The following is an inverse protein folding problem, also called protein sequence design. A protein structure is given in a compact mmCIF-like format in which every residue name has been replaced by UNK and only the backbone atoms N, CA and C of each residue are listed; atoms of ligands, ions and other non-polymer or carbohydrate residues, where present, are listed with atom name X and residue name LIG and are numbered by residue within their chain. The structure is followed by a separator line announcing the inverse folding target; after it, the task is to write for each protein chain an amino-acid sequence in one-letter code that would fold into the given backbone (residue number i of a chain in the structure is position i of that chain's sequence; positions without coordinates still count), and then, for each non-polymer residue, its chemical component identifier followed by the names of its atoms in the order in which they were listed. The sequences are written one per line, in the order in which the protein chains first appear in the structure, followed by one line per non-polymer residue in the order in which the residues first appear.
data_IF_322141180568
#
_entry.id   IF_322141180568
#
_cell.length_a   1.000
_cell.length_b   1.000
_cell.length_c   1.000
_cell.angle_alpha   90.00
_cell.angle_beta   90.00
_cell.angle_gamma   90.00
#
_symmetry.space_group_name_H-M   'P 1'
#
loop_
_entity.id
_entity.type
_entity.pdbx_description
1 polymer ?
#
# COMPACT_ATOMS: atom_id res chain seq x y z
N UNK A 1 16.27 22.27 -14.87
CA UNK A 1 16.21 23.30 -13.29
C UNK A 1 14.39 23.43 -13.30
N UNK A 2 14.56 23.06 -11.95
CA UNK A 2 13.23 23.42 -11.47
C UNK A 2 13.29 24.68 -10.73
N UNK A 3 12.44 25.53 -11.34
CA UNK A 3 12.15 27.04 -10.69
C UNK A 3 11.10 26.41 -9.21
N UNK A 4 11.40 27.07 -8.38
CA UNK A 4 10.83 27.60 -6.85
C UNK A 4 9.47 28.20 -7.66
N UNK A 5 8.17 27.50 -7.30
CA UNK A 5 6.96 28.24 -8.06
C UNK A 5 6.26 29.01 -7.08
N UNK A 6 6.66 28.93 -5.70
CA UNK A 6 5.91 29.76 -5.09
C UNK A 6 6.90 30.12 -3.39
N UNK A 7 7.12 30.94 -3.09
CA UNK A 7 7.49 30.88 -1.59
C UNK A 7 6.71 30.96 -0.72
N UNK A 8 5.78 30.89 -0.89
CA UNK A 8 4.74 30.44 0.32
C UNK A 8 4.47 28.95 0.88
N UNK A 9 4.42 29.12 2.03
CA UNK A 9 4.12 27.36 3.12
C UNK A 9 2.94 27.01 2.39
N UNK A 10 2.62 25.96 1.71
CA UNK A 10 1.89 25.21 1.11
C UNK A 10 1.59 23.76 1.69
N UNK A 11 0.54 23.83 2.53
CA UNK A 11 0.61 22.43 3.18
C UNK A 11 -0.04 21.35 2.35
N UNK A 12 -0.32 21.18 1.40
CA UNK A 12 -1.30 20.18 0.31
C UNK A 12 -1.16 21.01 -0.89
N UNK A 13 -0.41 20.13 -1.75
CA UNK A 13 -0.57 20.17 -3.49
C UNK A 13 -0.64 19.42 -4.52
N UNK A 14 -1.90 19.20 -5.27
CA UNK A 14 -1.03 18.58 -6.23
C UNK A 14 -0.98 19.01 -7.50
N UNK A 15 -0.21 17.86 -8.28
CA UNK A 15 0.28 18.35 -9.41
C UNK A 15 -0.06 17.44 -10.57
N UNK A 16 -0.31 18.24 -11.53
CA UNK A 16 -0.79 17.76 -12.88
C UNK A 16 0.23 17.70 -14.09
N UNK A 17 0.87 16.58 -14.82
CA UNK A 17 1.79 16.29 -15.66
C UNK A 17 1.03 15.86 -16.94
N UNK A 18 1.11 16.73 -18.08
CA UNK A 18 0.44 16.49 -19.53
C UNK A 18 1.45 16.74 -20.49
N UNK A 19 1.34 16.08 -21.63
CA UNK A 19 1.76 16.28 -22.97
C UNK A 19 0.81 17.08 -23.97
N UNK A 20 0.92 18.03 -24.93
CA UNK A 20 0.26 18.07 -26.30
C UNK A 20 0.04 17.58 -26.94
N UNK A 21 1.35 16.86 -27.24
CA UNK A 21 1.21 15.73 -28.19
C UNK A 21 0.35 14.70 -27.94
N UNK A 22 -0.33 14.07 -28.25
CA UNK A 22 -1.16 12.79 -28.20
C UNK A 22 -0.15 11.39 -28.30
N UNK A 23 1.01 11.47 -28.68
CA UNK A 23 0.92 10.08 -28.64
C UNK A 23 2.89 10.32 -28.20
N UNK A 24 2.85 10.66 -27.05
CA UNK A 24 4.15 11.68 -25.82
C UNK A 24 3.46 10.33 -25.19
N UNK A 25 4.70 9.36 -24.76
CA UNK A 25 4.65 8.52 -23.39
C UNK A 25 5.23 9.46 -22.24
N UNK A 26 4.66 9.70 -21.21
CA UNK A 26 5.09 10.25 -19.89
C UNK A 26 5.02 9.56 -18.94
N UNK A 27 6.36 8.97 -18.00
CA UNK A 27 6.50 8.71 -16.49
C UNK A 27 6.76 9.81 -15.87
N UNK A 28 5.77 9.76 -15.10
CA UNK A 28 5.98 11.27 -13.62
C UNK A 28 6.04 10.08 -12.28
N UNK A 29 6.96 10.90 -11.62
CA UNK A 29 6.29 10.94 -9.95
C UNK A 29 7.18 11.70 -9.32
N UNK A 30 6.60 12.25 -7.93
CA UNK A 30 7.59 13.19 -6.65
C UNK A 30 7.96 12.56 -5.82
N UNK A 31 8.78 13.05 -5.06
CA UNK A 31 9.15 12.78 -4.09
C UNK A 31 8.93 13.48 -2.63
N UNK A 32 8.81 13.30 -1.69
CA UNK A 32 8.18 14.35 -0.98
C UNK A 32 9.08 13.60 0.47
N UNK A 33 9.83 14.87 1.03
CA UNK A 33 10.86 14.75 1.82
C UNK A 33 10.35 15.22 3.07
N UNK A 34 10.14 14.75 4.51
CA UNK A 34 9.95 15.26 5.51
C UNK A 34 11.73 15.93 5.89
N UNK A 35 11.42 17.27 5.86
CA UNK A 35 12.54 18.04 6.19
C UNK A 35 13.22 17.95 7.94
N UNK A 36 12.59 17.22 8.96
CA UNK A 36 12.60 16.89 9.66
C UNK A 36 14.16 15.80 10.20
N UNK A 37 12.88 14.81 9.87
CA UNK A 37 13.68 13.27 9.70
C UNK A 37 14.65 12.89 8.60
N UNK A 38 14.52 13.86 7.41
CA UNK A 38 14.90 13.21 5.86
C UNK A 38 14.25 12.40 4.78
N UNK A 39 12.94 11.87 6.05
CA UNK A 39 12.42 10.71 5.23
C UNK A 39 11.75 11.07 4.02
N UNK A 40 12.18 10.27 2.65
CA UNK A 40 11.56 10.01 1.72
C UNK A 40 10.32 9.19 1.04
N UNK A 41 9.50 9.32 0.67
CA UNK A 41 8.42 8.62 -0.27
C UNK A 41 8.39 9.19 -1.30
N UNK A 42 8.44 7.89 -2.32
CA UNK A 42 7.83 8.49 -3.74
C UNK A 42 6.30 7.96 -3.94
N UNK A 43 6.15 8.97 -4.25
CA UNK A 43 4.31 9.04 -4.85
C UNK A 43 4.65 9.16 -6.07
N UNK A 44 4.07 7.74 -6.57
CA UNK A 44 3.44 7.69 -7.72
C UNK A 44 1.85 8.28 -8.33
N UNK A 45 2.24 8.40 -9.37
CA UNK A 45 0.78 9.29 -10.18
C UNK A 45 -0.40 8.28 -10.34
N UNK A 46 -1.63 9.07 -9.58
CA UNK A 46 -2.88 7.90 -9.68
C UNK A 46 -3.27 8.23 -10.88
N UNK A 47 -3.95 6.82 -11.48
CA UNK A 47 -4.09 6.15 -12.55
C UNK A 47 -5.82 6.71 -13.01
N UNK A 48 -6.06 6.52 -14.01
CA UNK A 48 -7.55 6.71 -13.82
C UNK A 48 -8.71 5.13 -13.88
N UNK A 49 -9.40 5.23 -12.93
CA UNK A 49 -9.72 4.22 -12.56
C UNK A 49 -11.24 3.95 -13.33
N UNK A 50 -11.51 2.78 -13.84
CA UNK A 50 -13.11 2.20 -14.52
C UNK A 50 -13.77 1.40 -13.34
N UNK A 51 -13.09 0.73 -12.74
CA UNK A 51 -13.11 -0.55 -11.03
C UNK A 51 -13.21 0.45 -10.26
N UNK A 52 -13.76 -0.21 -8.92
CA UNK A 52 -13.25 0.24 -7.40
C UNK A 52 -11.52 0.17 -7.40
N UNK A 53 -11.27 1.51 -6.60
CA UNK A 53 -9.91 1.26 -6.29
C UNK A 53 -9.88 0.97 -4.94
N UNK A 54 -8.40 0.11 -4.71
CA UNK A 54 -8.18 -0.39 -3.38
C UNK A 54 -6.85 0.32 -2.65
N UNK A 55 -7.00 0.78 -1.58
CA UNK A 55 -5.70 0.96 -1.20
C UNK A 55 -6.08 -0.22 0.01
N UNK A 56 -4.20 -1.10 -0.11
CA UNK A 56 -4.62 -2.21 0.42
C UNK A 56 -3.78 -2.11 1.73
N UNK A 57 -3.10 -0.93 2.12
CA UNK A 57 -2.76 -1.05 3.22
C UNK A 57 -3.26 0.31 4.14
N UNK A 58 -4.39 0.18 5.49
CA UNK A 58 -3.72 1.28 6.19
C UNK A 58 -4.45 0.95 7.71
N UNK A 59 -3.83 1.65 8.73
CA UNK A 59 -3.74 1.44 9.64
C UNK A 59 -3.62 2.77 10.58
N UNK A 60 -4.32 2.51 11.93
CA UNK A 60 -3.99 3.10 13.07
C UNK A 60 -4.30 2.07 13.86
N UNK A 61 -2.90 1.67 14.55
CA UNK A 61 -2.65 0.88 15.53
C UNK A 61 -1.06 1.54 16.27
N UNK A 62 -0.83 0.82 17.12
CA UNK A 62 0.38 0.54 18.00
C UNK A 62 1.12 -0.35 17.08
N UNK A 63 2.59 -0.34 16.72
CA UNK A 63 3.59 -0.82 16.15
C UNK A 63 4.67 -1.26 17.30
N UNK A 64 5.24 -2.05 16.57
CA UNK A 64 6.77 -2.23 17.43
C UNK A 64 7.65 -0.98 18.20
N UNK A 65 8.77 -1.32 18.35
CA UNK A 65 9.26 -0.09 19.30
C UNK A 65 8.98 1.02 19.23
N UNK A 66 7.18 1.17 19.86
CA UNK A 66 7.04 2.52 20.63
C UNK A 66 6.17 3.30 19.18
N UNK A 67 6.56 2.98 18.05
CA UNK A 67 5.60 3.74 17.01
C UNK A 67 4.11 3.24 16.94
N UNK A 68 3.48 4.74 16.31
CA UNK A 68 2.18 4.99 16.62
C UNK A 68 1.59 4.99 15.26
N UNK A 69 1.40 4.03 14.19
CA UNK A 69 0.69 4.08 12.90
C UNK A 69 -0.36 4.84 12.76
N UNK A 70 -0.71 5.37 11.91
CA UNK A 70 -2.20 6.30 11.23
C UNK A 70 -1.84 5.89 9.46
N UNK A 71 -3.01 6.21 9.21
CA UNK A 71 -3.42 6.67 7.31
C UNK A 71 -3.33 7.56 6.89
N UNK A 72 -3.25 8.18 6.60
CA UNK A 72 -3.68 9.44 5.49
C UNK A 72 -4.12 9.33 4.38
N UNK A 73 -5.11 9.52 4.15
CA UNK A 73 -5.83 9.82 2.57
C UNK A 73 -6.17 10.67 1.47
N UNK A 74 -6.27 11.03 0.65
CA UNK A 74 -6.49 11.76 -0.20
C UNK A 74 -7.08 11.45 -1.21
N UNK A 75 -8.67 11.81 -1.14
CA UNK A 75 -9.63 11.19 -2.63
C UNK A 75 -9.77 13.02 -3.26
N UNK A 76 -9.66 12.81 -5.11
CA UNK A 76 -9.51 14.17 -5.96
C UNK A 76 -10.47 13.63 -6.72
N UNK A 77 -11.20 14.88 -7.23
CA UNK A 77 -12.22 14.76 -8.32
C UNK A 77 -11.33 14.91 -9.67
N UNK A 78 -11.12 13.95 -10.40
CA UNK A 78 -10.38 14.26 -11.71
C UNK A 78 -10.95 15.41 -12.67
N UNK A 79 -10.32 16.11 -13.54
CA UNK A 79 -11.07 16.81 -14.57
C UNK A 79 -11.87 18.26 -13.73
N UNK A 80 -12.55 18.62 -14.11
CA UNK A 80 -13.68 19.78 -14.16
C UNK A 80 -15.16 19.46 -13.95
N UNK A 81 -15.70 18.55 -14.05
CA UNK A 81 -16.64 17.60 -13.71
C UNK A 81 -16.83 17.41 -11.92
N UNK A 82 -17.71 17.22 -10.98
CA UNK A 82 -18.10 16.97 -9.88
C UNK A 82 -18.21 15.26 -9.83
N UNK A 83 -17.48 14.99 -8.69
CA UNK A 83 -17.24 13.63 -8.36
C UNK A 83 -18.61 13.01 -7.41
N UNK A 84 -18.89 11.57 -7.15
CA UNK A 84 -19.16 11.06 -5.90
C UNK A 84 -18.73 9.60 -6.23
N UNK A 85 -18.41 9.32 -4.77
CA UNK A 85 -17.60 8.41 -4.35
C UNK A 85 -18.39 7.91 -3.31
N UNK A 86 -18.41 6.33 -2.89
CA UNK A 86 -17.89 6.17 -1.55
C UNK A 86 -16.99 5.27 -1.24
N UNK A 87 -16.62 4.96 0.24
CA UNK A 87 -15.37 4.49 1.04
C UNK A 87 -15.69 3.88 1.74
N UNK A 88 -15.49 2.37 1.85
CA UNK A 88 -15.54 1.32 2.72
C UNK A 88 -14.11 0.75 3.43
N UNK A 89 -14.25 0.53 4.66
CA UNK A 89 -13.14 0.11 5.52
C UNK A 89 -13.47 -1.12 5.61
N UNK A 90 -11.83 -2.11 5.13
CA UNK A 90 -11.95 -3.74 5.37
C UNK A 90 -11.14 -4.36 5.98
N UNK A 91 -11.25 -4.62 6.60
CA UNK A 91 -10.72 -5.40 8.01
C UNK A 91 -10.99 -7.13 8.48
N UNK A 92 -10.23 -7.67 8.94
CA UNK A 92 -10.12 -8.99 9.27
C UNK A 92 -12.13 -9.35 9.98
N UNK A 93 -12.24 -8.58 10.49
CA UNK A 93 -14.17 -8.54 11.15
C UNK A 93 -15.32 -8.35 9.84
N UNK A 94 -14.29 -7.92 8.73
CA UNK A 94 -15.85 -7.88 7.93
C UNK A 94 -15.10 -6.36 7.36
N UNK A 95 -16.85 -5.70 6.65
CA UNK A 95 -16.56 -4.47 5.48
C UNK A 95 -17.58 -3.38 6.67
N UNK A 96 -17.13 -2.37 7.01
CA UNK A 96 -18.25 -1.45 7.39
C UNK A 96 -19.17 -0.92 6.15
N UNK A 97 -20.11 -0.04 6.53
CA UNK A 97 -21.09 0.13 5.22
C UNK A 97 -20.20 1.61 5.02
N UNK A 98 -20.72 1.46 3.66
CA UNK A 98 -19.84 3.04 3.14
C UNK A 98 -20.45 4.16 2.91
N UNK A 99 -19.55 4.99 3.37
CA UNK A 99 -19.28 6.37 3.68
C UNK A 99 -19.39 7.01 2.17
N UNK A 100 -20.64 8.17 1.46
CA UNK A 100 -20.56 8.43 0.48
C UNK A 100 -20.21 10.05 0.71
N UNK A 101 -19.57 10.73 -0.73
CA UNK A 101 -18.88 11.71 -0.66
C UNK A 101 -19.18 12.59 -1.90
N UNK A 102 -19.36 13.84 -1.85
CA UNK A 102 -18.94 14.55 -3.28
C UNK A 102 -18.42 15.22 -2.96
N UNK A 103 -17.77 15.79 -4.39
CA UNK A 103 -16.83 16.81 -4.66
C UNK A 103 -17.15 17.61 -5.57
N UNK A 104 -16.71 18.86 -5.61
CA UNK A 104 -16.53 19.60 -6.61
C UNK A 104 -15.82 19.44 -7.31
N UNK A 105 -15.80 19.51 -8.74
CA UNK A 105 -14.49 19.32 -10.00
C UNK A 105 -13.27 19.93 -9.61
N UNK A 106 -12.26 18.89 -9.64
CA UNK A 106 -11.43 19.69 -9.46
C UNK A 106 -10.54 20.07 -7.95
N UNK A 107 -11.54 19.86 -7.19
CA UNK A 107 -11.19 19.66 -5.80
C UNK A 107 -10.86 18.38 -5.04
N UNK A 108 -10.32 18.03 -3.86
CA UNK A 108 -9.79 17.12 -3.36
C UNK A 108 -10.22 17.14 -1.28
N UNK A 109 -10.53 15.99 -0.76
CA UNK A 109 -11.04 15.74 0.12
C UNK A 109 -9.45 14.76 0.99
N UNK A 110 -9.47 15.64 2.34
CA UNK A 110 -7.64 14.74 2.59
C UNK A 110 -8.24 14.66 4.39
N UNK A 111 -8.01 13.36 4.80
CA UNK A 111 -8.29 12.56 5.75
C UNK A 111 -6.68 12.36 6.63
N UNK A 112 -6.20 12.96 7.53
CA UNK A 112 -4.95 12.88 8.12
C UNK A 112 -4.72 11.65 9.16
N UNK A 113 -5.97 11.14 9.23
CA UNK A 113 -6.03 9.54 9.93
C UNK A 113 -7.29 9.35 9.91
N UNK A 114 -7.41 8.56 8.63
CA UNK A 114 -8.76 8.22 7.94
C UNK A 114 -9.59 6.95 8.81
N UNK A 115 -8.64 6.07 9.88
CA UNK A 115 -9.07 5.14 9.85
C UNK A 115 -10.28 5.92 11.68
N UNK A 116 -9.78 6.80 12.01
CA UNK A 116 -10.29 7.33 13.38
C UNK A 116 -11.41 8.49 12.72
N UNK A 117 -11.07 9.66 11.48
CA UNK A 117 -11.80 10.32 10.90
C UNK A 117 -12.96 10.22 10.38
N UNK A 118 -13.18 8.80 9.99
CA UNK A 118 -14.23 8.11 9.11
C UNK A 118 -14.99 7.05 9.95
N UNK A 119 -14.14 6.48 10.48
CA UNK A 119 -14.86 5.32 10.60
C UNK A 119 -14.65 4.90 12.55
N UNK A 120 -14.10 5.77 13.33
CA UNK A 120 -14.32 5.84 14.52
C UNK A 120 -13.29 4.24 14.78
N UNK A 121 -12.36 3.85 14.45
CA UNK A 121 -11.80 2.18 14.05
C UNK A 121 -10.51 2.73 14.47
N UNK A 122 -9.66 1.30 14.92
CA UNK A 122 -8.60 1.17 15.35
C UNK A 122 -8.36 -0.39 14.37
N UNK A 123 -6.58 -0.55 14.53
CA UNK A 123 -6.07 -1.45 13.77
C UNK A 123 -5.81 -1.46 12.17
N UNK A 124 -5.41 -2.86 11.48
CA UNK A 124 -5.13 -2.70 10.29
C UNK A 124 -6.04 -2.93 9.29
N UNK A 125 -6.12 -2.75 8.05
CA UNK A 125 -7.47 -3.15 6.69
C UNK A 125 -6.48 -2.45 5.32
N UNK A 126 -8.05 -2.33 4.87
CA UNK A 126 -8.15 -1.82 3.12
C UNK A 126 -8.93 -0.96 3.30
N UNK A 127 -8.29 -0.14 2.46
CA UNK A 127 -9.85 0.68 1.90
C UNK A 127 -10.73 0.67 0.38
N UNK A 128 -11.70 0.10 0.16
CA UNK A 128 -12.14 0.14 -1.29
C UNK A 128 -12.87 1.21 -1.20
N UNK A 129 -12.74 2.06 -1.94
CA UNK A 129 -13.12 3.48 -2.49
C UNK A 129 -14.06 2.92 -4.34
N UNK A 130 -15.62 3.04 -4.46
CA UNK A 130 -15.95 2.86 -5.37
C UNK A 130 -16.69 4.69 -6.08
N UNK A 131 -16.55 4.33 -7.24
CA UNK A 131 -16.76 5.58 -8.09
C UNK A 131 -18.25 5.40 -8.34
N UNK A 132 -18.99 6.44 -7.49
CA UNK A 132 -20.89 6.65 -8.17
C UNK A 132 -20.68 7.32 -9.39
N UNK A 133 -20.26 8.43 -9.32
CA UNK A 133 -20.18 9.42 -10.49
C UNK A 133 -18.82 9.98 -10.53
N UNK A 134 -18.51 10.83 -12.28
CA UNK A 134 -17.46 11.51 -12.06
C UNK A 134 -16.33 10.60 -12.15
N UNK A 135 -15.41 10.93 -12.25
CA UNK A 135 -13.80 10.43 -12.00
C UNK A 135 -13.29 10.55 -10.49
N UNK A 136 -12.92 9.63 -10.09
CA UNK A 136 -11.83 9.88 -8.69
C UNK A 136 -10.34 9.42 -9.02
N UNK A 137 -9.96 9.98 -8.47
CA UNK A 137 -8.05 9.65 -7.72
C UNK A 137 -8.43 9.22 -6.70
N UNK A 138 -7.38 8.66 -5.81
CA UNK A 138 -6.84 8.40 -4.18
C UNK A 138 -5.60 7.94 -4.61
N UNK A 139 -4.84 8.72 -3.20
CA UNK A 139 -3.37 8.39 -2.42
C UNK A 139 -3.60 8.28 -1.09
N UNK A 140 -2.41 7.46 -0.74
CA UNK A 140 -2.43 7.21 0.73
C UNK A 140 -1.01 6.88 1.57
N UNK A 141 -1.18 7.57 2.31
CA UNK A 141 0.51 7.41 3.05
C UNK A 141 0.27 6.81 4.77
N UNK A 142 0.84 5.86 4.85
CA UNK A 142 0.37 5.18 6.25
C UNK A 142 2.33 5.68 6.77
N UNK A 143 1.86 6.09 8.33
CA UNK A 143 2.98 7.18 8.90
C UNK A 143 3.19 6.96 10.29
N UNK A 144 4.33 6.90 10.92
CA UNK A 144 4.25 7.86 12.78
C UNK A 144 5.04 8.60 12.93
N UNK A 145 4.68 9.13 14.10
CA UNK A 145 5.67 10.67 14.49
C UNK A 145 6.36 10.47 15.41
N UNK A 146 7.43 11.08 15.35
CA UNK A 146 8.25 10.15 16.43
C UNK A 146 7.78 11.35 17.89
N UNK A 147 8.82 11.46 18.64
CA UNK A 147 8.49 12.19 20.22
C UNK A 147 9.02 13.99 19.26
N UNK A 148 9.80 14.16 18.62
CA UNK A 148 10.07 15.52 18.24
C UNK A 148 9.59 16.02 16.89
N UNK A 149 8.33 15.26 16.38
CA UNK A 149 7.36 15.61 15.53
C UNK A 149 8.33 15.44 14.06
N UNK A 150 9.25 14.32 13.94
CA UNK A 150 9.64 14.15 13.06
C UNK A 150 8.77 13.13 12.15
N UNK A 151 8.83 12.33 11.10
CA UNK A 151 7.80 11.46 10.20
C UNK A 151 8.50 10.30 9.58
N UNK A 152 8.15 8.79 9.81
CA UNK A 152 8.66 7.94 9.17
C UNK A 152 7.30 7.69 8.29
N UNK A 153 7.29 7.18 7.24
CA UNK A 153 6.24 6.23 6.56
C UNK A 153 6.50 6.19 4.98
N UNK A 154 5.16 5.28 4.68
CA UNK A 154 5.63 4.56 3.15
C UNK A 154 4.16 5.34 2.26
N UNK A 155 4.47 5.87 1.08
CA UNK A 155 2.94 5.58 0.40
C UNK A 155 2.89 4.51 -0.19
N UNK A 156 1.30 4.45 -0.32
CA UNK A 156 0.39 3.59 0.13
C UNK A 156 0.01 3.45 -1.35
N UNK A 157 0.32 2.93 -2.52
CA UNK A 157 -0.76 3.68 -4.18
C UNK A 157 -2.12 2.59 -4.03
N UNK A 158 -2.86 3.50 -4.89
CA UNK A 158 -4.17 2.73 -4.90
C UNK A 158 -4.32 1.72 -6.23
N UNK A 159 -4.94 0.83 -6.10
CA UNK A 159 -4.82 -0.27 -6.90
C UNK A 159 -6.06 -0.36 -7.88
N UNK A 160 -6.33 -0.60 -9.07
CA UNK A 160 -7.63 -0.93 -9.22
C UNK A 160 -7.92 -2.25 -9.48
N UNK A 161 -9.00 -2.75 -8.69
CA UNK A 161 -9.69 -3.80 -8.66
C UNK A 161 -9.55 -4.70 -9.72
N UNK A 162 -8.45 -6.06 -9.71
CA UNK A 162 -8.61 -6.80 -11.30
C UNK A 162 -9.68 -7.08 -11.77
N UNK A 163 -10.17 -7.75 -13.25
CA UNK A 163 -10.68 -7.89 -13.98
C UNK A 163 -11.08 -9.62 -13.41
N UNK A 164 -12.48 -9.65 -13.86
CA UNK A 164 -13.19 -10.66 -13.20
C UNK A 164 -12.66 -12.55 -13.69
N UNK A 165 -12.33 -12.01 -15.03
CA UNK A 165 -11.44 -13.13 -15.89
C UNK A 165 -9.51 -13.39 -15.49
N UNK A 166 -9.07 -12.58 -14.70
CA UNK A 166 -8.08 -13.60 -14.21
C UNK A 166 -7.84 -14.68 -13.40
N UNK A 167 -8.16 -15.84 -13.94
CA UNK A 167 -7.97 -17.39 -13.23
C UNK A 167 -6.26 -17.43 -12.50
N UNK A 168 -6.14 -17.35 -11.39
CA UNK A 168 -4.95 -17.94 -10.93
C UNK A 168 -3.72 -17.00 -10.90
N UNK A 169 -3.75 -15.89 -10.70
CA UNK A 169 -2.43 -14.89 -10.37
C UNK A 169 -1.57 -15.38 -9.99
N UNK A 170 -0.24 -14.86 -10.55
CA UNK A 170 0.93 -15.92 -9.61
C UNK A 170 1.79 -14.27 -9.75
N UNK A 171 1.67 -13.93 -8.48
CA UNK A 171 1.88 -12.39 -7.73
C UNK A 171 3.55 -12.47 -7.47
N UNK A 172 4.69 -11.63 -8.03
CA UNK A 172 6.23 -11.64 -7.49
C UNK A 172 6.33 -10.62 -6.47
N UNK A 173 6.59 -10.77 -5.43
CA UNK A 173 7.14 -9.62 -4.37
C UNK A 173 8.24 -9.71 -3.99
N UNK A 174 9.70 -8.82 -4.78
CA UNK A 174 10.67 -8.80 -4.08
C UNK A 174 11.13 -7.80 -2.98
N UNK A 175 12.40 -7.83 -2.75
CA UNK A 175 12.94 -7.21 -1.74
C UNK A 175 13.16 -7.38 -0.03
N UNK A 176 12.08 -8.51 -0.10
CA UNK A 176 12.41 -8.95 1.54
C UNK A 176 13.23 -9.30 2.36
N UNK A 177 13.44 -9.47 3.30
CA UNK A 177 15.16 -9.17 4.33
C UNK A 177 14.42 -9.41 5.18
N UNK A 178 15.29 -10.16 6.12
CA UNK A 178 15.14 -10.24 7.39
C UNK A 178 16.54 -10.08 8.27
N UNK A 179 16.23 -9.89 9.60
CA UNK A 179 17.60 -9.86 10.19
C UNK A 179 17.34 -10.48 11.62
N UNK A 180 18.36 -11.52 11.88
CA UNK A 180 18.52 -12.20 13.47
C UNK A 180 18.07 -11.79 14.98
N UNK A 181 18.68 -10.29 14.65
CA UNK A 181 18.74 -9.05 15.75
C UNK A 181 17.50 -7.86 15.15
N UNK A 182 16.42 -8.29 16.57
CA UNK A 182 15.16 -7.47 15.93
C UNK A 182 15.49 -5.49 16.24
N UNK A 183 16.59 -5.53 16.79
CA UNK A 183 17.74 -4.08 16.50
C UNK A 183 17.96 -3.61 15.65
N UNK A 184 18.34 -4.39 14.74
CA UNK A 184 19.07 -4.00 13.63
C UNK A 184 18.52 -4.37 12.29
N UNK A 185 19.21 -3.98 10.88
CA UNK A 185 18.79 -4.33 9.71
C UNK A 185 17.07 -4.73 9.42
N UNK A 186 16.55 -5.59 9.51
CA UNK A 186 14.90 -5.48 8.27
C UNK A 186 14.35 -7.01 8.67
N UNK A 187 13.15 -6.32 8.69
CA UNK A 187 12.19 -7.17 8.98
C UNK A 187 10.81 -7.06 7.47
N UNK A 188 10.34 -8.30 6.97
CA UNK A 188 9.59 -8.11 6.09
C UNK A 188 8.01 -8.72 6.23
N UNK A 189 6.99 -7.98 6.76
CA UNK A 189 5.38 -8.36 6.61
C UNK A 189 5.18 -8.27 5.69
N UNK A 190 4.49 -9.59 5.64
CA UNK A 190 3.71 -9.99 3.91
C UNK A 190 2.38 -9.57 4.32
N UNK A 191 1.73 -8.74 3.20
CA UNK A 191 -0.05 -9.34 3.65
C UNK A 191 -0.73 -9.57 2.51
N UNK A 192 -1.79 -10.20 2.48
CA UNK A 192 -2.73 -11.14 1.64
C UNK A 192 -3.83 -10.34 1.90
N UNK A 193 -4.89 -9.86 0.72
CA UNK A 193 -6.16 -9.24 0.89
C UNK A 193 -7.34 -9.80 0.01
N UNK A 194 -7.99 -10.80 0.30
CA UNK A 194 -9.42 -11.41 -0.58
C UNK A 194 -10.08 -10.16 -0.95
N UNK A 195 -10.14 -10.18 -2.29
CA UNK A 195 -11.25 -9.71 -3.04
C UNK A 195 -12.52 -10.57 -3.24
N UNK A 196 -12.70 -11.59 -2.55
CA UNK A 196 -14.09 -12.11 -3.12
C UNK A 196 -14.91 -11.83 -2.27
N UNK A 197 -16.22 -12.59 -2.64
CA UNK A 197 -17.22 -12.45 -1.57
C UNK A 197 -17.36 -14.06 -0.62
N UNK A 198 -16.29 -14.65 -1.08
CA UNK A 198 -16.18 -16.05 -0.74
C UNK A 198 -14.69 -16.27 -0.11
N UNK A 199 -14.39 -17.35 0.60
CA UNK A 199 -13.11 -17.85 1.08
C UNK A 199 -12.24 -18.56 -0.04
N UNK A 200 -11.00 -17.76 0.27
CA UNK A 200 -9.58 -17.94 -0.84
C UNK A 200 -9.01 -18.85 -0.38
N UNK A 201 -8.07 -20.11 -1.18
CA UNK A 201 -6.63 -20.36 -0.34
C UNK A 201 -5.71 -19.96 -1.09
N UNK A 202 -4.38 -18.95 -0.66
CA UNK A 202 -3.41 -18.49 -1.23
C UNK A 202 -2.21 -19.17 -0.47
N UNK A 203 -1.78 -19.81 -2.20
CA UNK A 203 -0.04 -20.01 -1.61
C UNK A 203 0.95 -19.22 -1.75
N UNK A 204 2.12 -19.27 -0.71
CA UNK A 204 3.19 -18.28 -0.72
C UNK A 204 4.69 -19.17 -0.73
N UNK A 205 5.28 -18.65 -1.90
CA UNK A 205 6.56 -19.58 -2.07
C UNK A 205 7.79 -18.40 -1.16
N UNK A 206 8.23 -18.81 -0.69
CA UNK A 206 9.71 -18.15 -0.02
C UNK A 206 11.09 -18.81 -0.93
N UNK A 207 11.51 -17.28 -1.32
CA UNK A 207 12.93 -17.74 -2.08
C UNK A 207 14.04 -17.19 -1.23
N UNK A 208 15.29 -17.41 -1.44
CA UNK A 208 16.63 -16.28 -1.41
C UNK A 208 16.95 -16.18 -2.73
N UNK A 209 17.77 -14.99 -3.12
CA UNK A 209 18.94 -14.54 -3.86
C UNK A 209 18.04 -14.64 -5.37
N UNK A 210 19.16 -14.79 -5.98
CA UNK A 210 18.89 -14.25 -7.24
C UNK A 210 17.94 -14.88 -8.48
N UNK A 211 17.72 -16.18 -8.24
CA UNK A 211 17.48 -17.68 -8.71
C UNK A 211 17.50 -17.75 -10.53
N UNK A 212 18.90 -17.13 -10.66
CA UNK A 212 19.44 -16.92 -12.21
C UNK A 212 19.60 -18.61 -12.54
N UNK A 213 19.55 -19.08 -11.94
CA UNK A 213 19.85 -20.62 -13.12
C UNK A 213 19.25 -21.70 -12.31
N UNK A 214 19.40 -22.01 -11.17
CA UNK A 214 17.94 -22.91 -10.47
C UNK A 214 17.14 -21.97 -9.62
N UNK A 215 16.06 -21.83 -9.28
CA UNK A 215 14.83 -21.45 -8.62
C UNK A 215 14.57 -22.19 -7.07
N UNK A 216 15.24 -23.79 -7.86
CA UNK A 216 15.13 -24.32 -6.51
C UNK A 216 16.11 -24.65 -5.40
N UNK A 217 17.06 -23.95 -5.91
CA UNK A 217 18.54 -23.88 -5.05
C UNK A 217 18.19 -23.05 -4.11
N UNK A 218 17.37 -22.23 -4.06
CA UNK A 218 17.20 -21.13 -3.36
C UNK A 218 15.22 -20.63 -2.76
N UNK A 219 14.92 -21.94 -2.73
CA UNK A 219 13.87 -22.41 -2.03
C UNK A 219 13.67 -22.29 -0.67
N UNK A 220 13.05 -21.58 -0.07
CA UNK A 220 12.93 -21.60 1.14
C UNK A 220 11.53 -22.83 2.04
N UNK A 221 10.70 -22.16 1.33
CA UNK A 221 9.76 -22.94 1.89
C UNK A 221 8.48 -22.75 1.32
N UNK A 222 7.26 -23.42 1.49
CA UNK A 222 5.74 -23.59 0.74
C UNK A 222 4.88 -23.11 1.48
N UNK A 223 3.65 -22.62 1.93
CA UNK A 223 2.45 -22.52 2.91
C UNK A 223 1.31 -21.61 2.33
N UNK A 224 0.07 -22.12 2.58
CA UNK A 224 -0.78 -21.76 2.14
C UNK A 224 -1.52 -20.85 3.12
N UNK A 225 -2.37 -19.78 3.29
CA UNK A 225 -3.02 -18.95 3.96
C UNK A 225 -4.27 -19.47 3.51
N UNK A 226 -5.23 -19.39 4.20
CA UNK A 226 -6.60 -19.31 4.60
C UNK A 226 -7.31 -18.22 4.47
N UNK A 227 -8.23 -17.53 3.68
CA UNK A 227 -8.58 -15.98 3.62
C UNK A 227 -10.11 -16.34 3.82
N UNK A 228 -10.74 -16.13 4.73
CA UNK A 228 -12.34 -15.33 4.43
C UNK A 228 -12.35 -14.29 3.69
N UNK A 229 -14.01 -13.91 2.90
CA UNK A 229 -14.87 -13.29 2.14
C UNK A 229 -13.69 -11.73 2.88
N UNK A 230 -13.72 -11.12 1.93
CA UNK A 230 -12.89 -9.69 2.41
C UNK A 230 -11.87 -9.72 3.60
N UNK A 231 -11.32 -11.14 3.69
CA UNK A 231 -10.28 -10.47 4.91
C UNK A 231 -8.87 -10.21 4.28
N UNK A 232 -8.31 -9.16 5.19
CA UNK A 232 -6.96 -9.11 5.11
C UNK A 232 -5.90 -9.74 5.91
N UNK A 233 -4.88 -10.19 5.80
CA UNK A 233 -3.60 -11.06 6.47
C UNK A 233 -2.70 -10.45 6.22
N UNK A 234 -2.08 -9.96 7.41
CA UNK A 234 -0.45 -10.00 7.81
C UNK A 234 -0.11 -10.89 8.73
N UNK A 235 1.06 -11.39 7.86
CA UNK A 235 2.47 -12.19 8.05
C UNK A 235 3.36 -11.72 8.80
N UNK A 236 3.60 -11.11 10.24
CA UNK A 236 4.44 -10.27 10.47
C UNK A 236 5.81 -11.22 10.43
N UNK A 237 7.06 -10.26 10.10
CA UNK A 237 8.49 -11.14 9.79
C UNK A 237 8.00 -12.75 9.15
N UNK A 238 7.58 -12.60 7.74
CA UNK A 238 7.22 -14.06 6.88
C UNK A 238 8.56 -14.84 7.09
N UNK A 239 9.82 -14.06 7.21
CA UNK A 239 10.74 -14.89 6.84
C UNK A 239 11.24 -15.42 8.45
N UNK A 240 11.31 -14.92 8.92
CA UNK A 240 11.94 -15.66 10.47
C UNK A 240 11.14 -16.77 11.24
N UNK A 241 10.37 -17.16 10.64
CA UNK A 241 9.79 -18.46 11.04
C UNK A 241 10.44 -19.86 10.07
N UNK A 242 11.33 -19.18 9.04
CA UNK A 242 11.68 -20.36 8.18
C UNK A 242 13.18 -20.06 8.02
N UNK A 243 13.93 -19.28 8.08
CA UNK A 243 15.38 -19.41 8.60
C UNK A 243 15.83 -18.76 9.46
N UNK A 244 17.27 -19.36 10.35
CA UNK A 244 17.81 -19.19 11.38
C UNK A 244 19.16 -17.76 10.93
N UNK A 245 18.69 -17.45 9.96
CA UNK A 245 19.69 -16.21 9.53
C UNK A 245 19.60 -15.34 8.87
N UNK A 246 20.40 -13.98 8.97
CA UNK A 246 20.04 -13.11 8.38
C UNK A 246 20.39 -13.13 6.20
N UNK A 247 18.87 -12.26 5.75
CA UNK A 247 18.35 -12.97 4.93
C UNK A 247 18.80 -10.88 3.89
N UNK A 248 19.61 -10.59 3.65
CA UNK A 248 19.40 -9.26 2.98
C UNK A 248 18.48 -9.35 1.60
N UNK A 249 17.99 -10.62 1.33
CA UNK A 249 17.16 -10.65 -0.48
C UNK A 249 16.33 -11.80 -0.32
N UNK A 250 15.65 -11.47 -0.86
CA UNK A 250 14.42 -12.29 -0.75
C UNK A 250 13.33 -12.30 -1.50
N UNK A 251 12.65 -13.20 -1.70
CA UNK A 251 11.11 -12.40 -2.68
C UNK A 251 10.07 -14.21 -2.54
N UNK A 252 8.74 -13.37 -2.77
CA UNK A 252 7.55 -14.34 -2.50
C UNK A 252 7.02 -14.41 -3.83
N UNK A 253 6.93 -15.79 -4.26
CA UNK A 253 5.76 -16.08 -5.40
C UNK A 253 4.08 -16.04 -4.54
N UNK A 254 3.48 -15.27 -4.49
CA UNK A 254 1.86 -15.58 -3.99
C UNK A 254 1.19 -15.92 -5.17
N UNK A 255 0.39 -16.96 -5.10
CA UNK A 255 -1.09 -17.28 -5.60
C UNK A 255 -2.03 -17.87 -4.93
N UNK A 256 -3.31 -17.96 -5.90
CA UNK A 256 -4.33 -17.71 -5.23
C UNK A 256 -5.85 -18.81 -6.29
N UNK A 257 -6.91 -18.75 -5.41
CA UNK A 257 -7.75 -19.66 -6.06
C UNK A 257 -9.02 -18.66 -6.66
N UNK A 258 -8.45 -17.41 -5.94
CA UNK A 258 -9.65 -16.32 -6.33
C UNK A 258 -8.69 -15.18 -6.52
N UNK A 259 -9.93 -14.02 -6.67
CA UNK A 259 -8.97 -12.73 -6.83
C UNK A 259 -8.02 -12.08 -5.21
N UNK A 260 -7.42 -11.38 -5.12
CA UNK A 260 -7.02 -11.10 -4.24
C UNK A 260 -5.60 -10.10 -4.09
N UNK A 261 -5.18 -9.29 -3.61
CA UNK A 261 -3.94 -8.02 -3.75
C UNK A 261 -2.72 -8.77 -2.41
N UNK A 262 -1.97 -8.75 -3.20
CA UNK A 262 -0.53 -8.94 -1.87
C UNK A 262 0.82 -7.63 -1.86
N UNK A 263 0.89 -7.68 -1.10
CA UNK A 263 1.76 -6.57 -0.71
C UNK A 263 3.03 -7.41 -0.03
N UNK A 264 4.33 -6.31 0.45
CA UNK A 264 4.96 -6.79 1.67
C UNK A 264 5.22 -5.02 2.25
N UNK A 265 5.54 -4.94 3.66
CA UNK A 265 6.35 -3.79 4.26
C UNK A 265 7.09 -4.19 4.65
N UNK A 266 8.74 -3.84 4.33
CA UNK A 266 9.88 -4.05 4.33
C UNK A 266 10.52 -2.88 5.56
N UNK A 267 10.50 -3.27 6.71
CA UNK A 267 10.97 -2.58 7.62
C UNK A 267 12.87 -2.23 8.00
N UNK A 268 12.86 -1.29 8.40
CA UNK A 268 14.14 -0.93 8.98
C UNK A 268 13.91 -1.04 10.72
N UNK A 269 14.51 -2.15 11.32
CA UNK A 269 14.76 -2.67 12.83
C UNK A 269 14.52 -1.20 13.48
N UNK A 270 15.75 -0.33 12.85
CA UNK A 270 16.40 0.31 13.93
C UNK A 270 15.46 1.76 13.84
N UNK A 271 14.85 2.41 12.85
CA UNK A 271 14.03 3.84 12.78
C UNK A 271 12.88 3.50 12.87
N UNK A 272 12.52 1.84 12.37
CA UNK A 272 10.92 1.32 12.00
C UNK A 272 10.20 1.91 11.34
N UNK A 273 11.38 2.65 10.09
CA UNK A 273 11.33 3.22 8.89
C UNK A 273 10.85 2.03 7.61
N UNK A 274 9.37 1.85 7.17
CA UNK A 274 8.95 1.11 6.06
C UNK A 274 8.87 1.47 4.84
N UNK A 275 9.29 0.50 4.03
CA UNK A 275 8.87 0.70 2.45
C UNK A 275 8.11 -0.09 1.75
N UNK A 276 7.27 0.37 0.98
CA UNK A 276 6.03 -0.73 0.74
C UNK A 276 6.52 -0.95 -0.58
N UNK A 277 6.15 -2.41 -0.76
CA UNK A 277 6.59 -3.20 -2.18
C UNK A 277 5.14 -3.68 -2.63
N UNK A 278 5.12 -3.24 -3.88
CA UNK A 278 3.30 -4.16 -4.26
C UNK A 278 3.50 -5.29 -5.31
N UNK A 279 3.17 -6.49 -5.03
CA UNK A 279 3.38 -7.75 -5.55
C UNK A 279 2.66 -7.61 -7.16
N UNK A 280 3.59 -8.10 -8.09
CA UNK A 280 3.18 -7.70 -9.55
C UNK A 280 3.32 -8.78 -10.35
N UNK A 281 2.51 -9.23 -11.19
CA UNK A 281 2.46 -10.43 -12.20
C UNK A 281 3.78 -10.46 -13.11
#
# INVERSE_FOLDING_TARGET
MLRRLTDAEIPQASARVWSPDPYARIASWASVVDNHSGDAILVLPATSATRPLWIPAVAHNRGANGTDWRSEVEVCARGALDARFSIAFVREEGVTSPLTFDLVGGSCVRWTDVLQDLFAADGLGALRIERLAGGVSAASRTYTVTADGATYGQFIPTVEEPDDGSSVMQIQIPWLAHSTDPSEGYRSNLSVLNLEDEPIEVDVDLFTGSGFLDPWDYFITSFTVQLEAHELRQLNDVLAAHVDEDVDFAWAGVGGTGRFLAHASVVDNRTGDPVFVMGRE
#
